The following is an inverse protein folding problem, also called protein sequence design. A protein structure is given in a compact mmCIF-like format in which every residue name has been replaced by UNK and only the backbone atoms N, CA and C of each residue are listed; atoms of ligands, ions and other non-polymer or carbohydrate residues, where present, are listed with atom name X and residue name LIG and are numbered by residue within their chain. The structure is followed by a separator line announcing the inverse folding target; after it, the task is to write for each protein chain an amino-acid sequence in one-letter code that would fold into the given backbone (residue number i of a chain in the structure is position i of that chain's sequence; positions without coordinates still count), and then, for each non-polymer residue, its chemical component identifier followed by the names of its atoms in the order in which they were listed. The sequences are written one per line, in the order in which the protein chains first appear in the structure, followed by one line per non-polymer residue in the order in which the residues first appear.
data_IF_656465321238
#
_entry.id   IF_656465321238
#
_cell.length_a   1.000
_cell.length_b   1.000
_cell.length_c   1.000
_cell.angle_alpha   90.00
_cell.angle_beta   90.00
_cell.angle_gamma   90.00
#
_symmetry.space_group_name_H-M   'P 1'
#
loop_
_entity.id
_entity.type
_entity.pdbx_description
1 polymer ?
#
# COMPACT_ATOMS: atom_id res chain seq x y z
N UNK A 1 -35.55 -13.48 32.24
CA UNK A 1 -35.03 -12.43 31.73
C UNK A 1 -34.64 -12.71 30.35
N UNK A 2 -34.48 -13.01 29.28
CA UNK A 2 -33.93 -13.20 28.01
C UNK A 2 -33.44 -12.30 27.37
N UNK A 3 -32.29 -11.94 27.15
CA UNK A 3 -31.83 -11.21 25.71
C UNK A 3 -29.80 -10.63 25.83
N UNK A 4 -29.27 -11.46 25.37
CA UNK A 4 -27.78 -11.02 24.92
C UNK A 4 -27.54 -12.55 23.83
N UNK A 5 -28.11 -12.95 22.99
CA UNK A 5 -27.57 -13.92 21.92
C UNK A 5 -27.48 -13.90 20.58
N UNK A 6 -28.02 -12.09 20.35
CA UNK A 6 -28.14 -11.75 19.16
C UNK A 6 -27.20 -10.96 18.46
N UNK A 7 -26.40 -10.39 18.70
CA UNK A 7 -25.27 -9.27 18.18
C UNK A 7 -23.57 -9.70 17.78
N UNK A 8 -23.70 -11.15 17.82
CA UNK A 8 -22.61 -12.05 16.82
C UNK A 8 -22.94 -12.45 15.45
N UNK A 9 -24.38 -12.06 15.04
CA UNK A 9 -24.45 -12.86 13.78
C UNK A 9 -24.85 -11.44 12.62
N UNK A 10 -24.32 -10.41 12.64
CA UNK A 10 -24.58 -9.15 11.89
C UNK A 10 -23.26 -9.05 11.25
N UNK A 11 -22.29 -9.19 11.52
CA UNK A 11 -21.00 -8.95 11.42
C UNK A 11 -20.23 -10.00 9.79
N UNK A 12 -20.62 -10.72 9.63
CA UNK A 12 -20.80 -11.61 8.75
C UNK A 12 -21.59 -11.09 7.07
N UNK A 13 -22.07 -10.12 7.00
CA UNK A 13 -23.31 -10.30 5.85
C UNK A 13 -23.09 -9.24 5.02
N UNK A 14 -21.91 -8.59 4.74
CA UNK A 14 -21.97 -7.59 4.13
C UNK A 14 -20.45 -7.62 3.37
N UNK A 15 -20.32 -8.74 2.93
CA UNK A 15 -18.94 -8.89 1.54
C UNK A 15 -19.25 -9.35 0.36
N UNK A 16 -20.54 -9.04 -0.13
CA UNK A 16 -21.30 -9.78 -1.56
C UNK A 16 -22.20 -8.98 -2.41
N UNK A 17 -22.08 -7.58 -2.04
CA UNK A 17 -22.89 -6.83 -3.14
C UNK A 17 -22.48 -5.97 -3.99
N UNK A 18 -21.19 -5.66 -4.84
CA UNK A 18 -20.73 -4.83 -5.16
C UNK A 18 -20.46 -4.85 -6.82
N UNK A 19 -20.71 -6.10 -7.05
CA UNK A 19 -20.61 -6.82 -8.43
C UNK A 19 -21.81 -6.67 -9.63
N UNK A 20 -21.73 -5.54 -10.04
CA UNK A 20 -22.89 -5.19 -10.92
C UNK A 20 -23.02 -4.10 -11.43
N UNK A 21 -23.05 -3.71 -12.85
CA UNK A 21 -23.29 -3.05 -13.72
C UNK A 21 -22.02 -1.85 -13.71
N UNK A 22 -21.42 -1.57 -14.85
CA UNK A 22 -22.25 -1.05 -16.35
C UNK A 22 -21.27 -0.90 -17.36
N UNK A 23 -20.84 -1.62 -18.42
CA UNK A 23 -20.55 -1.37 -19.83
C UNK A 23 -19.34 -0.28 -20.22
N UNK A 24 -18.62 -0.75 -20.47
CA UNK A 24 -18.38 -0.73 -22.65
C UNK A 24 -19.00 0.14 -23.22
N UNK A 25 -17.70 0.99 -23.87
CA UNK A 25 -17.13 0.93 -25.39
C UNK A 25 -16.69 1.94 -25.77
N UNK A 26 -16.11 1.69 -27.33
CA UNK A 26 -15.43 2.54 -28.19
C UNK A 26 -14.12 3.34 -27.95
N UNK A 27 -12.99 2.91 -28.51
CA UNK A 27 -11.72 3.26 -29.80
C UNK A 27 -12.50 4.36 -30.26
N UNK A 28 -11.09 5.17 -30.58
CA UNK A 28 -10.86 5.90 -31.29
C UNK A 28 -9.65 6.49 -30.87
N UNK A 29 -8.43 6.11 -32.08
CA UNK A 29 -6.88 6.99 -32.53
C UNK A 29 -7.58 7.44 -33.18
N UNK A 30 -6.83 9.07 -33.27
CA UNK A 30 -6.33 9.22 -34.97
C UNK A 30 -4.86 9.87 -35.08
N UNK A 31 -4.04 8.74 -35.89
CA UNK A 31 -2.83 9.03 -36.96
C UNK A 31 -2.60 10.66 -36.85
N UNK A 32 -1.70 11.67 -36.29
CA UNK A 32 -0.96 12.18 -36.82
C UNK A 32 -0.12 11.85 -37.61
N UNK A 33 0.24 12.30 -38.79
CA UNK A 33 1.27 12.39 -40.65
C UNK A 33 1.94 13.68 -40.44
N UNK A 34 3.56 13.41 -40.57
CA UNK A 34 4.07 14.68 -41.08
C UNK A 34 5.51 13.91 -41.78
N UNK A 35 6.35 14.70 -42.19
CA UNK A 35 6.55 14.31 -43.65
C UNK A 35 8.00 14.26 -43.60
N UNK A 36 8.80 13.23 -44.12
CA UNK A 36 9.86 12.61 -45.23
C UNK A 36 11.16 14.23 -45.23
N UNK A 37 12.41 13.69 -44.61
CA UNK A 37 13.40 14.01 -45.19
C UNK A 37 14.19 12.44 -45.99
N UNK A 38 14.56 13.65 -47.19
CA UNK A 38 14.72 12.69 -48.27
C UNK A 38 16.55 12.49 -47.93
N UNK A 39 17.06 11.55 -47.98
CA UNK A 39 18.16 11.15 -48.15
C UNK A 39 18.61 10.11 -49.22
N UNK A 40 18.85 10.06 -50.18
CA UNK A 40 19.35 9.34 -51.29
C UNK A 40 20.99 8.89 -50.85
N UNK A 41 20.96 7.65 -50.96
CA UNK A 41 22.38 6.65 -50.93
C UNK A 41 22.14 5.46 -51.66
N UNK A 42 23.13 5.02 -52.91
CA UNK A 42 23.22 4.31 -53.68
C UNK A 42 22.80 2.90 -53.13
N UNK A 43 22.55 2.14 -53.80
CA UNK A 43 21.93 0.18 -54.08
C UNK A 43 23.53 -0.38 -53.75
N UNK A 44 23.84 -0.96 -52.71
CA UNK A 44 24.69 -1.70 -53.20
C UNK A 44 24.24 -3.38 -53.12
N UNK A 45 23.96 -4.04 -54.24
CA UNK A 45 23.38 -5.12 -54.24
C UNK A 45 24.56 -6.36 -54.21
N UNK A 46 24.94 -6.33 -53.15
CA UNK A 46 25.81 -7.99 -52.69
C UNK A 46 25.24 -8.56 -51.94
N UNK A 47 24.79 -9.93 -52.30
CA UNK A 47 24.25 -11.19 -51.68
C UNK A 47 23.39 -10.96 -50.73
N UNK A 48 22.15 -11.93 -51.79
CA UNK A 48 21.03 -12.01 -51.04
C UNK A 48 21.01 -13.84 -50.70
N UNK A 49 21.67 -13.85 -48.75
CA UNK A 49 21.71 -15.17 -48.44
C UNK A 49 19.88 -14.74 -48.00
N UNK A 50 19.28 -15.55 -48.67
CA UNK A 50 18.00 -15.98 -48.69
C UNK A 50 17.53 -16.61 -47.11
N UNK A 51 17.09 -15.24 -46.29
CA UNK A 51 16.25 -15.60 -45.55
C UNK A 51 14.68 -16.00 -45.99
N UNK A 52 14.87 -16.86 -45.89
CA UNK A 52 13.13 -17.27 -46.15
C UNK A 52 12.36 -16.72 -45.26
N UNK A 53 11.28 -15.94 -46.19
CA UNK A 53 10.03 -15.13 -45.15
C UNK A 53 9.94 -15.94 -44.47
N UNK A 54 9.77 -15.92 -43.05
CA UNK A 54 8.97 -16.81 -41.97
C UNK A 54 7.71 -16.77 -42.51
N UNK A 55 6.68 -17.81 -42.38
CA UNK A 55 5.54 -17.62 -42.48
C UNK A 55 4.91 -17.07 -41.30
N UNK A 56 3.95 -16.38 -41.75
CA UNK A 56 3.40 -15.15 -41.19
C UNK A 56 2.44 -16.37 -39.58
N UNK A 57 2.77 -17.62 -40.04
CA UNK A 57 2.37 -18.63 -38.29
C UNK A 57 3.72 -18.43 -37.49
N UNK A 58 4.93 -18.75 -38.09
CA UNK A 58 6.00 -18.38 -37.40
C UNK A 58 6.27 -16.96 -36.47
N UNK A 59 5.55 -15.82 -37.03
CA UNK A 59 6.01 -14.84 -36.54
C UNK A 59 4.98 -14.55 -35.26
N UNK A 60 3.79 -15.48 -35.48
CA UNK A 60 3.27 -15.22 -34.61
C UNK A 60 2.99 -16.12 -33.34
N UNK A 61 3.95 -17.07 -33.73
CA UNK A 61 3.78 -18.10 -32.97
C UNK A 61 5.54 -17.51 -32.13
N UNK A 62 6.38 -16.79 -32.48
CA UNK A 62 7.63 -15.83 -32.01
C UNK A 62 6.75 -14.90 -30.97
N UNK A 63 6.07 -14.50 -31.62
CA UNK A 63 5.66 -13.10 -31.17
C UNK A 63 4.45 -13.68 -30.04
N UNK A 64 3.97 -14.87 -29.73
CA UNK A 64 3.12 -15.34 -28.12
C UNK A 64 4.08 -16.15 -27.43
N UNK A 65 5.35 -16.32 -27.84
CA UNK A 65 6.66 -16.62 -26.84
C UNK A 65 7.12 -15.65 -25.98
N UNK A 66 7.31 -14.56 -27.03
CA UNK A 66 7.72 -13.20 -26.23
C UNK A 66 7.01 -12.86 -25.70
N UNK A 67 5.94 -12.69 -25.73
CA UNK A 67 4.27 -12.01 -24.74
C UNK A 67 4.56 -12.92 -24.04
N UNK A 68 4.15 -14.41 -23.73
CA UNK A 68 4.50 -15.42 -22.42
C UNK A 68 5.84 -14.78 -21.38
N UNK A 69 6.66 -14.83 -21.97
CA UNK A 69 8.15 -14.47 -21.19
C UNK A 69 7.86 -12.88 -20.38
N UNK A 70 7.12 -12.19 -20.93
CA UNK A 70 7.13 -10.78 -20.33
C UNK A 70 5.92 -11.23 -19.16
N UNK A 71 4.53 -12.05 -20.06
CA UNK A 71 3.83 -11.79 -19.14
C UNK A 71 4.14 -12.56 -16.84
N UNK A 72 5.35 -13.65 -18.19
CA UNK A 72 5.98 -14.13 -16.81
C UNK A 72 6.93 -13.73 -15.87
N UNK A 73 7.77 -12.36 -16.39
CA UNK A 73 8.39 -12.01 -16.16
C UNK A 73 7.54 -10.53 -15.00
N UNK A 74 6.60 -9.91 -15.85
CA UNK A 74 5.93 -9.10 -14.98
C UNK A 74 4.98 -9.81 -13.27
N UNK A 75 4.72 -10.78 -13.48
CA UNK A 75 4.21 -11.66 -12.56
C UNK A 75 5.12 -11.76 -11.82
N UNK A 76 6.30 -12.16 -12.16
CA UNK A 76 7.16 -12.41 -10.96
C UNK A 76 7.83 -11.24 -10.04
N UNK A 77 7.96 -10.43 -10.93
CA UNK A 77 8.69 -8.53 -10.31
C UNK A 77 7.18 -8.49 -9.42
N UNK A 78 5.88 -8.59 -10.27
CA UNK A 78 4.80 -7.81 -8.86
C UNK A 78 4.73 -9.28 -7.88
N UNK A 79 4.72 -10.45 -7.80
CA UNK A 79 5.12 -10.96 -6.60
C UNK A 79 5.95 -10.70 -5.56
N UNK A 80 7.17 -10.14 -5.95
CA UNK A 80 8.75 -10.19 -5.45
C UNK A 80 7.93 -8.89 -4.37
N UNK A 81 7.27 -7.68 -5.49
CA UNK A 81 7.08 -6.45 -4.62
C UNK A 81 5.75 -6.93 -4.00
N UNK A 82 5.04 -7.59 -4.06
CA UNK A 82 4.08 -7.68 -2.82
C UNK A 82 4.70 -8.60 -1.65
N UNK A 83 5.70 -9.47 -1.99
CA UNK A 83 6.02 -10.12 -0.78
C UNK A 83 7.10 -8.99 0.12
N UNK A 84 7.85 -8.00 -0.93
CA UNK A 84 8.70 -6.89 -0.02
C UNK A 84 7.73 -5.94 0.55
N UNK A 85 6.35 -5.60 0.56
CA UNK A 85 5.03 -4.92 0.89
C UNK A 85 5.03 -5.68 2.12
N UNK A 86 4.56 -6.54 1.95
CA UNK A 86 3.97 -7.45 3.11
C UNK A 86 5.06 -7.61 4.46
N UNK A 87 6.06 -7.67 3.91
CA UNK A 87 7.33 -7.60 4.59
C UNK A 87 7.64 -6.90 6.08
N UNK A 88 7.20 -5.18 4.95
CA UNK A 88 7.05 -4.02 5.31
C UNK A 88 5.82 -3.67 5.93
N UNK A 89 5.23 -3.83 5.87
CA UNK A 89 3.54 -3.97 6.67
C UNK A 89 3.71 -4.42 8.11
N UNK A 90 4.37 -5.77 8.03
CA UNK A 90 4.58 -6.71 9.24
C UNK A 90 5.54 -5.48 10.14
N UNK A 91 6.50 -5.50 10.08
CA UNK A 91 7.41 -4.38 10.38
C UNK A 91 6.42 -3.23 11.07
N UNK A 92 5.73 -2.73 10.48
CA UNK A 92 5.16 -1.42 10.77
C UNK A 92 3.83 -1.64 11.94
N UNK A 93 3.14 -2.74 11.44
CA UNK A 93 2.33 -3.69 12.44
C UNK A 93 2.72 -4.38 13.79
N UNK A 94 4.02 -4.45 13.78
CA UNK A 94 4.99 -4.74 14.74
C UNK A 94 5.20 -3.83 15.62
N UNK A 95 5.73 -3.04 15.42
CA UNK A 95 5.68 -1.83 15.92
C UNK A 95 4.78 -0.89 16.47
N UNK A 96 3.21 -1.03 16.06
CA UNK A 96 2.49 -0.67 16.20
C UNK A 96 1.70 -1.04 17.67
N UNK A 97 1.78 -2.85 17.18
CA UNK A 97 1.40 -3.18 18.49
C UNK A 97 2.37 -3.26 19.60
N UNK A 98 3.56 -3.39 19.95
CA UNK A 98 4.65 -2.89 20.71
C UNK A 98 3.84 -1.51 21.43
N UNK A 99 3.90 -0.57 20.40
CA UNK A 99 3.39 0.90 20.85
C UNK A 99 1.97 0.30 21.83
N UNK A 100 1.10 0.20 21.55
CA UNK A 100 -0.75 -0.11 22.04
C UNK A 100 -0.20 -1.43 23.43
N UNK A 101 0.53 -1.76 23.45
CA UNK A 101 0.85 -2.98 24.93
C UNK A 101 1.51 -1.45 25.57
N UNK A 102 2.48 -0.90 25.57
CA UNK A 102 2.73 0.46 26.17
C UNK A 102 1.74 1.33 26.82
N UNK A 103 0.67 1.63 25.57
CA UNK A 103 -0.63 2.07 25.62
C UNK A 103 -1.09 1.72 27.09
N UNK A 104 -1.48 0.34 26.64
CA UNK A 104 -2.20 -0.28 27.32
C UNK A 104 -1.41 -0.37 28.83
N UNK A 105 -0.28 -1.02 29.26
CA UNK A 105 0.17 -0.50 30.85
C UNK A 105 -0.05 1.00 31.31
N UNK A 106 -0.33 2.26 30.02
CA UNK A 106 0.00 3.68 30.15
C UNK A 106 -1.59 3.77 30.98
N UNK A 107 -2.60 3.63 30.24
CA UNK A 107 -3.84 3.44 31.08
C UNK A 107 -4.32 2.58 32.02
N UNK A 108 -3.59 1.83 32.65
CA UNK A 108 -3.76 1.04 33.87
C UNK A 108 -2.97 1.76 35.22
N UNK A 109 -1.68 2.48 34.60
CA UNK A 109 -0.99 3.09 35.63
C UNK A 109 -1.29 4.48 35.97
N UNK A 110 -1.56 4.59 37.57
CA UNK A 110 -1.81 5.75 37.98
C UNK A 110 -1.13 6.96 37.23
N UNK A 111 -1.19 8.09 37.53
CA UNK A 111 -0.50 9.14 37.20
C UNK A 111 0.64 9.74 37.64
N UNK A 112 0.73 9.09 39.14
CA UNK A 112 2.61 9.54 39.55
C UNK A 112 3.66 8.67 38.90
N UNK A 113 3.57 7.07 38.37
CA UNK A 113 3.86 6.75 37.33
C UNK A 113 4.07 6.39 35.96
N UNK A 114 3.33 7.35 35.48
CA UNK A 114 3.08 7.32 34.03
C UNK A 114 4.52 7.65 33.04
N UNK A 115 4.79 8.41 33.38
CA UNK A 115 6.12 8.52 33.02
C UNK A 115 7.12 7.83 31.86
N UNK A 116 7.41 6.59 33.23
CA UNK A 116 8.14 5.35 32.01
C UNK A 116 7.11 4.60 31.01
N UNK A 117 5.46 4.53 30.81
CA UNK A 117 5.17 3.81 30.01
C UNK A 117 5.00 4.93 28.51
N UNK A 118 4.68 6.02 29.21
CA UNK A 118 5.11 7.27 27.90
C UNK A 118 5.99 7.35 27.60
N UNK A 119 7.20 7.01 28.50
CA UNK A 119 8.41 7.43 27.43
C UNK A 119 8.85 6.25 26.42
N UNK A 120 8.41 5.03 27.04
CA UNK A 120 8.35 3.61 26.16
C UNK A 120 7.41 3.94 24.61
N UNK A 121 6.29 4.33 25.01
CA UNK A 121 5.92 4.97 23.80
C UNK A 121 6.51 6.06 22.93
N UNK A 122 7.02 6.73 23.11
CA UNK A 122 7.27 7.71 22.76
C UNK A 122 9.00 7.08 21.96
N UNK A 123 9.77 6.33 22.47
CA UNK A 123 10.61 5.24 21.73
C UNK A 123 10.18 4.54 20.72
N UNK A 124 9.03 3.68 20.70
CA UNK A 124 8.44 3.38 19.55
C UNK A 124 7.74 4.15 18.72
N UNK A 125 7.94 5.08 18.72
CA UNK A 125 6.99 6.12 17.89
C UNK A 125 8.74 7.15 16.88
N UNK A 126 9.63 6.75 17.99
CA UNK A 126 10.72 7.49 17.55
C UNK A 126 11.71 6.35 16.76
N UNK A 127 11.47 4.91 17.23
CA UNK A 127 11.93 3.86 16.42
C UNK A 127 11.42 3.82 15.10
N UNK A 128 9.94 3.79 14.99
CA UNK A 128 9.14 3.63 13.44
C UNK A 128 9.42 4.96 12.43
N UNK A 129 9.51 5.98 13.34
CA UNK A 129 10.04 7.32 12.82
C UNK A 129 11.01 7.20 11.65
N UNK A 130 12.01 6.18 12.30
CA UNK A 130 13.97 5.99 11.48
C UNK A 130 13.42 4.99 10.48
N UNK A 131 12.45 4.58 10.48
CA UNK A 131 12.59 3.27 9.55
C UNK A 131 12.14 3.87 8.11
N UNK A 132 12.79 2.69 7.16
CA UNK A 132 12.53 3.66 5.53
C UNK A 132 11.49 2.42 5.10
N UNK A 133 10.76 3.32 4.31
CA UNK A 133 9.40 2.06 3.93
C UNK A 133 9.14 1.75 2.81
N UNK A 134 8.77 1.48 1.34
CA UNK A 134 8.36 1.84 0.17
C UNK A 134 7.65 2.87 -0.45
N UNK A 135 7.63 3.19 -1.18
CA UNK A 135 6.71 4.48 -1.57
C UNK A 135 5.21 4.16 -0.67
N UNK A 136 4.58 3.07 -0.91
CA UNK A 136 3.51 2.29 -0.73
C UNK A 136 2.94 2.23 0.79
N UNK A 137 4.02 2.02 1.59
CA UNK A 137 3.90 1.94 2.63
C UNK A 137 4.18 2.91 3.52
N UNK A 138 4.75 3.71 3.11
CA UNK A 138 5.31 5.41 4.01
C UNK A 138 3.63 5.98 4.14
N UNK A 139 2.93 6.27 3.36
CA UNK A 139 1.60 6.82 3.74
C UNK A 139 0.88 6.15 5.02
N UNK A 140 1.08 4.99 4.79
CA UNK A 140 0.67 3.95 6.38
C UNK A 140 1.30 4.69 7.37
N UNK A 141 2.71 4.21 7.20
CA UNK A 141 3.77 4.61 8.20
C UNK A 141 3.23 6.28 8.69
N UNK A 142 2.88 7.24 7.54
CA UNK A 142 2.52 8.52 8.75
C UNK A 142 1.45 8.73 9.31
N UNK A 143 0.81 7.88 8.86
CA UNK A 143 -0.90 7.84 9.55
C UNK A 143 -0.72 6.92 10.93
N UNK A 144 0.16 6.08 10.97
CA UNK A 144 0.46 5.12 12.35
C UNK A 144 0.92 6.66 13.25
N UNK A 145 2.16 7.08 12.52
CA UNK A 145 2.94 8.46 13.64
C UNK A 145 2.04 9.29 14.28
N UNK A 146 1.01 9.71 13.23
CA UNK A 146 0.02 10.83 13.50
C UNK A 146 -0.64 10.13 14.80
N UNK A 147 -1.34 8.85 14.68
CA UNK A 147 -2.06 8.27 15.73
C UNK A 147 -1.46 7.84 17.29
N UNK A 148 0.51 7.68 16.95
CA UNK A 148 1.29 7.56 18.49
C UNK A 148 1.06 9.06 18.82
N UNK A 149 1.16 10.14 18.02
CA UNK A 149 1.09 11.14 18.58
C UNK A 149 0.43 11.98 19.24
N UNK A 150 -1.08 11.73 18.60
CA UNK A 150 -1.97 12.44 19.33
C UNK A 150 -2.31 11.15 20.68
N UNK A 151 -2.32 9.66 20.21
CA UNK A 151 -2.20 9.17 21.85
C UNK A 151 -1.04 9.64 23.08
N UNK A 152 0.43 9.64 22.87
CA UNK A 152 1.36 10.54 23.42
C UNK A 152 0.57 11.68 24.01
N UNK A 153 0.00 12.83 23.07
CA UNK A 153 -0.82 14.06 23.58
C UNK A 153 -1.02 13.50 24.51
N UNK A 154 -2.49 12.68 24.75
CA UNK A 154 -3.24 12.47 25.27
C UNK A 154 -3.03 12.54 26.58
N UNK A 155 -1.75 11.09 27.16
CA UNK A 155 -1.45 11.55 28.47
C UNK A 155 -0.29 12.40 28.82
N UNK A 156 0.46 13.54 28.38
CA UNK A 156 0.76 14.20 28.35
C UNK A 156 -0.26 15.47 29.03
N UNK A 157 -1.17 15.47 28.13
CA UNK A 157 -2.30 16.42 28.72
C UNK A 157 -2.93 15.85 29.71
N UNK A 158 -3.34 14.76 30.53
CA UNK A 158 -3.66 13.89 31.28
C UNK A 158 -2.62 14.29 32.30
N UNK A 159 -1.47 13.94 32.13
CA UNK A 159 -0.12 14.65 33.17
C UNK A 159 -0.12 15.70 34.04
N UNK A 160 -0.87 16.48 33.15
CA UNK A 160 -0.46 18.21 32.92
C UNK A 160 -1.94 18.66 33.76
N UNK A 161 -2.87 18.15 33.83
CA UNK A 161 -4.04 18.36 34.79
C UNK A 161 -5.12 18.87 33.31
N UNK A 162 -4.64 19.38 32.22
CA UNK A 162 -5.74 19.77 30.90
C UNK A 162 -6.98 19.16 30.79
N UNK A 163 -8.11 19.62 31.26
CA UNK A 163 -9.67 18.84 31.52
C UNK A 163 -9.78 19.24 30.03
N UNK A 164 -10.51 17.89 29.38
CA UNK A 164 -11.08 17.56 27.82
C UNK A 164 -10.29 17.60 26.57
N UNK A 165 -8.87 17.75 27.04
CA UNK A 165 -8.56 17.04 25.71
C UNK A 165 -7.94 15.79 25.68
N UNK A 166 -7.98 14.72 26.24
CA UNK A 166 -7.98 13.51 26.29
C UNK A 166 -8.90 12.50 25.17
N UNK A 167 -10.00 13.52 25.31
CA UNK A 167 -10.83 12.58 24.44
C UNK A 167 -11.27 12.91 22.90
N UNK A 168 -10.63 14.45 22.49
CA UNK A 168 -10.83 14.53 21.28
C UNK A 168 -9.26 13.55 20.48
N UNK A 169 -8.59 13.88 21.16
CA UNK A 169 -7.11 12.57 20.40
C UNK A 169 -7.80 11.61 20.50
N UNK A 170 -8.36 10.87 21.11
CA UNK A 170 -8.61 9.21 21.24
C UNK A 170 -9.60 9.18 19.85
N UNK A 171 -10.46 9.86 19.44
CA UNK A 171 -10.97 10.12 18.03
C UNK A 171 -10.26 10.13 17.34
N UNK A 172 -9.10 11.50 16.92
CA UNK A 172 -8.05 11.41 15.81
C UNK A 172 -7.47 10.48 15.70
N UNK A 173 -6.92 9.40 16.80
CA UNK A 173 -5.84 8.39 16.56
C UNK A 173 -6.27 7.40 16.06
N UNK A 174 -7.71 6.84 16.75
CA UNK A 174 -8.76 5.57 15.34
C UNK A 174 -8.96 6.04 14.48
N UNK A 175 -9.24 7.31 13.69
CA UNK A 175 -9.39 7.75 12.51
C UNK A 175 -8.42 7.37 11.74
N UNK A 176 -6.95 7.65 12.07
CA UNK A 176 -5.45 7.53 11.39
C UNK A 176 -5.28 6.01 11.38
N UNK A 177 -5.47 5.18 12.38
CA UNK A 177 -4.92 3.90 12.20
C UNK A 177 -6.19 3.23 11.37
N UNK A 178 -7.23 3.19 11.33
CA UNK A 178 -8.19 3.13 10.24
C UNK A 178 -7.55 3.48 8.54
N UNK A 179 -7.71 4.43 8.87
CA UNK A 179 -7.04 4.99 7.17
C UNK A 179 -5.59 4.27 7.27
N UNK A 180 -4.97 4.10 8.20
CA UNK A 180 -3.28 2.97 7.89
C UNK A 180 -3.50 1.41 7.12
N UNK A 181 -4.69 1.19 8.03
CA UNK A 181 -4.83 -0.45 7.47
C UNK A 181 -5.32 -0.26 5.92
N UNK A 182 -6.15 0.96 6.00
CA UNK A 182 -6.92 0.68 4.45
C UNK A 182 -5.66 1.05 3.01
N UNK A 183 -4.41 1.75 3.32
CA UNK A 183 -3.43 2.30 2.91
C UNK A 183 -2.54 0.57 2.62
N UNK A 184 -2.35 -0.04 3.86
CA UNK A 184 -1.65 -1.16 3.70
C UNK A 184 -2.78 -2.40 2.89
N UNK A 185 -3.93 -2.10 2.81
CA UNK A 185 -4.98 -3.07 1.66
C UNK A 185 -4.35 -2.31 0.68
N UNK A 186 -4.38 -1.31 0.30
CA UNK A 186 -4.10 -0.84 -1.23
C UNK A 186 -3.08 -1.25 -1.80
N UNK A 187 -1.93 -0.94 -0.70
CA UNK A 187 -0.51 -1.21 -1.52
C UNK A 187 -0.54 -3.00 -1.59
N UNK A 188 -1.62 -4.03 -0.94
CA UNK A 188 -1.49 -5.18 -1.24
C UNK A 188 -2.08 -5.56 -2.85
N UNK A 189 -2.51 -4.80 -2.95
CA UNK A 189 -3.47 -4.90 -4.42
C UNK A 189 -3.07 -4.02 -5.84
N UNK A 190 -2.69 -3.21 -5.16
CA UNK A 190 -1.71 -2.04 -6.28
C UNK A 190 -0.36 -1.64 -5.59
N UNK A 191 0.19 -2.18 -5.59
CA UNK A 191 1.83 -2.54 -5.25
C UNK A 191 2.28 -1.59 -6.44
N UNK A 192 2.70 -0.46 -5.67
CA UNK A 192 3.68 0.74 -6.51
C UNK A 192 5.11 0.87 -6.61
N UNK A 193 5.90 0.79 -7.55
CA UNK A 193 6.65 1.26 -7.52
C UNK A 193 7.69 2.53 -7.31
N UNK A 194 8.52 2.86 -5.75
CA UNK A 194 8.62 3.96 -6.13
C UNK A 194 9.48 4.87 -7.75
N UNK A 195 8.14 5.66 -8.67
CA UNK A 195 8.79 6.71 -9.85
C UNK A 195 10.13 7.08 -9.81
N UNK A 196 10.95 6.29 -10.34
CA UNK A 196 12.56 7.01 -10.48
C UNK A 196 12.17 8.40 -11.21
#
# INVERSE_FOLDING_TARGET
MRTSSFYVLIGIGIALAAFGMLMKQHRSDPVQTSPRATASAPVAVAGAAASAPLSTDEIFAKGREAFRKQVEADRAKRDALIAKTEGEAQQLLQLEASFTEEERIASNTPRISLATPVTRMKDAKDKLQKLTFSTCINDAKLKVLLSMEDRISSYLAFMSQREGVMYIMQDNATKWTTKAVKEIANCREFPREAGA
#
